data_IF_995633004443
#
_entry.id   IF_995633004443
#
_cell.length_a   1.000
_cell.length_b   1.000
_cell.length_c   1.000
_cell.angle_alpha   90.00
_cell.angle_beta   90.00
_cell.angle_gamma   90.00
#
_symmetry.space_group_name_H-M   'P 1'
#
loop_
_entity.id
_entity.type
_entity.pdbx_description
1 polymer ?
#
# COMPACT_ATOMS: atom_id res chain seq x y z
N UNK A 1 -2.63 11.23 4.38
CA UNK A 1 -2.16 11.19 3.37
C UNK A 1 -2.83 11.54 2.12
N UNK A 2 -1.97 12.46 1.54
CA UNK A 2 -2.33 12.83 0.01
C UNK A 2 -1.41 12.01 -1.07
N UNK A 3 -1.17 10.90 -1.63
CA UNK A 3 0.18 10.44 -2.48
C UNK A 3 0.58 11.35 -3.13
N UNK A 4 0.03 12.76 -3.85
CA UNK A 4 0.67 13.48 -4.86
C UNK A 4 1.23 14.77 -3.58
N UNK A 5 0.52 14.92 -2.82
CA UNK A 5 1.14 16.04 -1.76
C UNK A 5 2.33 15.42 -0.71
N UNK A 6 2.51 14.07 -0.25
CA UNK A 6 2.95 14.27 0.57
C UNK A 6 4.02 13.11 0.58
N UNK A 7 4.35 12.27 -0.98
CA UNK A 7 4.90 11.63 -1.39
C UNK A 7 6.33 11.71 -1.53
N UNK A 8 6.75 12.84 -1.95
CA UNK A 8 8.12 12.99 -1.86
C UNK A 8 8.89 12.82 -0.77
N UNK A 9 7.94 13.31 0.41
CA UNK A 9 8.76 13.01 1.69
C UNK A 9 9.36 11.64 2.21
N UNK A 10 8.29 10.48 1.43
CA UNK A 10 8.99 9.13 1.64
C UNK A 10 9.82 8.66 0.63
N UNK A 11 10.60 9.42 -0.11
CA UNK A 11 11.20 8.82 -0.75
C UNK A 11 12.29 7.81 -0.16
N UNK A 12 12.44 6.93 -0.85
CA UNK A 12 13.18 5.52 -0.77
C UNK A 12 13.06 5.02 0.79
N UNK A 13 12.03 4.86 0.89
CA UNK A 13 11.16 4.84 2.68
C UNK A 13 9.77 3.59 1.92
N UNK A 14 9.60 2.61 2.58
CA UNK A 14 8.60 1.76 2.24
C UNK A 14 7.29 2.48 2.68
N UNK A 15 6.21 1.94 2.08
CA UNK A 15 4.99 2.93 2.26
C UNK A 15 3.88 1.93 1.99
N UNK A 16 2.73 1.96 2.67
CA UNK A 16 1.36 1.27 2.30
C UNK A 16 0.13 1.77 1.62
N UNK A 17 -0.48 1.59 0.98
CA UNK A 17 -1.27 2.17 0.18
C UNK A 17 -2.61 1.46 0.74
N UNK A 18 -3.53 1.49 1.07
CA UNK A 18 -5.41 0.91 1.65
C UNK A 18 -5.54 1.25 0.41
N UNK A 19 -6.42 0.33 -0.47
CA UNK A 19 -7.46 0.16 -1.42
C UNK A 19 -7.85 -0.69 -2.39
N UNK A 20 -8.66 -0.48 -2.97
CA UNK A 20 -8.57 -1.11 -4.67
C UNK A 20 -9.34 -0.76 -5.43
N UNK A 21 -10.13 0.32 -5.50
CA UNK A 21 -10.58 1.45 -6.60
C UNK A 21 -9.40 1.64 -7.85
N UNK A 22 -9.41 2.60 -8.50
CA UNK A 22 -8.94 3.55 -9.36
C UNK A 22 -7.54 4.42 -8.40
N UNK A 23 -8.33 4.81 -7.26
CA UNK A 23 -7.12 5.99 -6.62
C UNK A 23 -6.31 5.42 -6.14
N UNK A 24 -6.61 4.29 -5.48
CA UNK A 24 -5.38 3.47 -4.52
C UNK A 24 -4.52 2.89 -5.60
N UNK A 25 -4.73 2.12 -7.18
CA UNK A 25 -3.88 1.63 -7.45
C UNK A 25 -3.33 2.85 -8.39
N UNK A 26 -3.83 4.05 -8.80
CA UNK A 26 -3.12 5.57 -9.52
C UNK A 26 -2.06 5.81 -8.58
N UNK A 27 -2.33 5.49 -7.04
CA UNK A 27 -1.46 6.05 -5.88
C UNK A 27 -0.80 5.42 -5.73
N UNK A 28 -0.55 4.10 -5.71
CA UNK A 28 0.57 3.25 -5.46
C UNK A 28 1.96 3.06 -6.68
N UNK A 29 0.61 3.58 -7.65
CA UNK A 29 1.79 3.73 -9.21
C UNK A 29 2.54 4.71 -9.27
N UNK A 30 1.80 5.67 -8.56
CA UNK A 30 2.79 7.12 -8.11
C UNK A 30 3.78 7.01 -7.34
N UNK A 31 3.77 6.72 -6.31
CA UNK A 31 4.50 6.37 -5.48
C UNK A 31 5.38 4.90 -5.45
N UNK A 32 5.46 4.09 -6.34
CA UNK A 32 6.52 3.13 -6.96
C UNK A 32 7.50 3.80 -7.74
N UNK A 33 7.60 4.73 -7.98
CA UNK A 33 8.44 5.77 -8.67
C UNK A 33 9.61 6.82 -7.72
N UNK A 34 8.32 6.54 -6.76
CA UNK A 34 9.48 7.59 -5.34
C UNK A 34 9.69 7.26 -4.03
N UNK A 35 9.43 6.19 -3.66
CA UNK A 35 9.23 5.08 -2.58
C UNK A 35 10.57 3.91 -3.16
N UNK A 36 10.73 3.11 -1.67
CA UNK A 36 11.54 2.48 -1.96
C UNK A 36 10.97 1.05 -2.40
N UNK A 37 9.74 1.21 -1.60
CA UNK A 37 8.57 -0.31 -1.88
C UNK A 37 7.33 -0.13 -1.74
N UNK A 38 6.20 -0.04 -2.05
CA UNK A 38 4.39 0.01 -1.79
C UNK A 38 4.00 -1.17 -1.55
N UNK A 39 3.23 -0.81 -0.73
CA UNK A 39 2.38 -2.02 -0.31
C UNK A 39 0.79 -1.55 -0.23
N UNK A 40 0.03 -2.60 -1.47
CA UNK A 40 -1.23 -2.38 -1.41
C UNK A 40 -1.89 -3.36 -0.76
N UNK A 41 -2.62 -2.69 0.24
CA UNK A 41 -3.22 -3.46 1.24
C UNK A 41 -4.66 -3.55 0.48
N UNK A 42 -5.48 -4.71 0.44
CA UNK A 42 -7.12 -4.70 -0.25
C UNK A 42 -7.55 -5.63 0.30
N UNK A 43 -9.08 -5.22 0.91
CA UNK A 43 -9.83 -6.09 1.80
C UNK A 43 -10.22 -7.31 0.74
N UNK A 44 -10.22 -7.41 -0.10
CA UNK A 44 -10.57 -8.69 -0.98
C UNK A 44 -9.52 -9.32 -2.13
N UNK A 45 -9.98 -10.21 -2.95
CA UNK A 45 -9.10 -10.84 -3.63
C UNK A 45 -8.74 -10.36 -5.44
N UNK A 46 -9.55 -9.11 -5.34
CA UNK A 46 -9.92 -7.91 -6.38
C UNK A 46 -9.94 -6.83 -6.43
N UNK A 47 -9.09 -6.51 -7.42
CA UNK A 47 -9.38 -4.90 -7.29
C UNK A 47 -10.24 -4.70 -8.71
N UNK A 48 -11.13 -3.58 -8.32
CA UNK A 48 -12.05 -2.63 -8.47
C UNK A 48 -11.68 -1.76 -9.82
N UNK A 49 -10.31 -1.51 -9.59
CA UNK A 49 -9.93 0.12 -10.91
C UNK A 49 -9.72 -0.56 -12.47
N UNK A 50 -9.73 0.03 -13.34
CA UNK A 50 -9.62 -0.03 -14.65
C UNK A 50 -9.00 -1.01 -14.76
N UNK A 51 -8.99 -1.94 -16.11
CA UNK A 51 -8.12 -2.91 -16.29
C UNK A 51 -6.77 -2.69 -16.82
N UNK A 52 -6.55 -1.40 -17.39
CA UNK A 52 -5.37 -0.98 -18.03
C UNK A 52 -4.37 -0.33 -16.47
N UNK A 53 -4.69 0.20 -15.65
CA UNK A 53 -4.35 0.46 -14.40
C UNK A 53 -3.97 -1.00 -13.60
N UNK A 54 -5.02 -1.82 -13.41
CA UNK A 54 -4.63 -3.12 -13.19
C UNK A 54 -3.12 -3.60 -13.81
N UNK A 55 -3.55 -3.83 -14.63
CA UNK A 55 -1.50 -4.23 -15.68
C UNK A 55 -0.59 -3.77 -15.15
N UNK A 56 -0.91 -2.41 -15.09
CA UNK A 56 0.48 -1.15 -15.38
C UNK A 56 0.89 -1.41 -13.82
N UNK A 57 -0.15 -2.16 -12.40
CA UNK A 57 0.18 -2.28 -11.56
C UNK A 57 0.97 -3.71 -10.99
N UNK A 58 0.46 -4.57 -11.81
CA UNK A 58 1.25 -6.01 -11.80
C UNK A 58 2.15 -5.98 -12.53
N UNK A 59 2.73 -4.88 -13.62
CA UNK A 59 3.78 -4.67 -13.56
C UNK A 59 5.13 -4.61 -12.74
N UNK A 60 4.26 -3.49 -12.27
CA UNK A 60 4.90 -3.44 -10.63
C UNK A 60 5.26 -4.22 -9.66
N UNK A 61 4.17 -4.76 -9.55
CA UNK A 61 4.45 -6.08 -8.94
C UNK A 61 5.32 -7.13 -9.31
N UNK A 62 5.66 -7.77 -10.94
CA UNK A 62 6.55 -8.16 -11.48
C UNK A 62 8.40 -7.46 -11.18
N UNK A 63 8.14 -6.46 -11.52
CA UNK A 63 9.47 -5.37 -11.18
C UNK A 63 9.93 -5.64 -9.34
N UNK A 64 8.80 -6.18 -8.63
CA UNK A 64 9.49 -6.06 -7.07
C UNK A 64 9.42 -4.85 -7.01
N UNK A 65 8.54 -3.69 -7.59
CA UNK A 65 8.08 -2.40 -6.85
C UNK A 65 7.04 -2.22 -6.19
N UNK A 66 6.25 -3.24 -5.66
CA UNK A 66 4.75 -3.39 -5.29
C UNK A 66 4.34 -4.23 -4.80
N UNK A 67 4.22 -4.66 -3.98
CA UNK A 67 3.40 -5.94 -3.18
C UNK A 67 2.16 -5.72 -2.91
N UNK A 68 1.53 -6.60 -3.47
CA UNK A 68 -0.24 -6.99 -3.16
C UNK A 68 -0.78 -7.19 -1.66
N UNK A 69 -1.52 -7.20 -0.48
CA UNK A 69 -1.85 -8.10 0.20
C UNK A 69 -2.74 -8.01 0.25
N UNK A 70 -3.75 -8.99 -0.18
CA UNK A 70 -5.22 -9.34 -0.56
C UNK A 70 -5.88 -10.15 0.92
N UNK A 71 -7.05 -9.70 0.59
CA UNK A 71 -8.06 -10.34 2.04
C UNK A 71 -7.63 -9.46 3.04
N UNK A 72 -6.81 -8.64 3.21
CA UNK A 72 -6.47 -7.74 4.08
C UNK A 72 -6.87 -6.55 4.39
N UNK A 73 -6.97 -5.80 5.93
CA UNK A 73 -7.50 -5.12 6.76
C UNK A 73 -6.63 -3.80 7.61
N UNK A 74 -6.26 -2.97 7.02
CA UNK A 74 -5.72 -1.76 8.45
C UNK A 74 -6.48 -2.20 9.32
N UNK A 75 -5.46 -2.34 10.44
CA UNK A 75 -6.57 -2.61 11.90
C UNK A 75 -5.94 -1.52 12.66
N UNK A 76 -4.58 -0.77 12.52
CA UNK A 76 -3.79 0.21 13.41
C UNK A 76 -2.77 0.48 13.23
N UNK A 77 -2.59 1.92 12.90
CA UNK A 77 -1.38 2.60 12.29
C UNK A 77 -0.57 2.73 14.06
N UNK A 78 0.54 1.93 13.78
CA UNK A 78 1.96 1.85 14.78
C UNK A 78 2.97 3.35 14.36
N UNK A 79 3.21 3.79 15.42
CA UNK A 79 3.93 4.95 15.43
C UNK A 79 4.50 5.42 17.14
N UNK A 80 5.30 6.58 16.89
CA UNK A 80 5.59 7.35 18.30
C UNK A 80 5.24 8.65 17.78
N UNK A 81 5.86 9.65 19.09
CA UNK A 81 5.68 11.11 18.94
C UNK A 81 6.60 11.44 17.48
N UNK A 82 7.34 10.67 16.92
CA UNK A 82 7.87 11.64 15.43
C UNK A 82 7.69 10.78 14.21
N UNK A 83 6.26 10.16 14.33
CA UNK A 83 5.63 9.79 13.23
C UNK A 83 5.16 8.20 13.45
N UNK A 84 4.74 8.19 12.45
CA UNK A 84 4.76 6.25 11.86
C UNK A 84 5.48 5.63 11.38
N UNK A 85 5.99 4.45 12.38
CA UNK A 85 6.87 3.12 11.61
C UNK A 85 6.14 1.95 11.15
N UNK A 86 4.81 2.25 11.57
CA UNK A 86 4.39 0.56 10.61
C UNK A 86 2.62 0.61 10.49
N UNK A 87 2.23 -0.38 10.32
CA UNK A 87 0.97 -0.74 10.58
C UNK A 87 0.55 -2.31 10.76
N UNK A 88 -0.46 -2.41 11.58
CA UNK A 88 -1.15 -3.48 11.77
C UNK A 88 -1.98 -3.86 11.02
N UNK A 89 -1.87 -4.95 10.10
CA UNK A 89 -2.27 -5.04 9.17
C UNK A 89 -3.54 -6.81 9.55
N UNK A 90 -5.00 -6.83 9.39
CA UNK A 90 -5.20 -7.96 9.60
C UNK A 90 -6.13 -8.81 8.33
N UNK A 91 -5.98 -10.10 8.54
CA UNK A 91 -6.95 -11.13 7.56
C UNK A 91 -7.90 -11.03 7.55
N UNK A 92 -8.87 -10.67 6.87
CA UNK A 92 -10.25 -10.10 6.60
C UNK A 92 -10.95 -11.10 7.41
N UNK A 93 -10.89 -12.88 6.56
CA UNK A 93 -11.31 -13.80 7.16
C UNK A 93 -11.06 -14.28 8.42
N UNK A 94 -9.73 -14.80 8.33
CA UNK A 94 -9.10 -15.88 9.40
C UNK A 94 -9.07 -14.72 11.16
N UNK A 95 -8.62 -13.75 10.59
CA UNK A 95 -8.33 -12.67 11.48
C UNK A 95 -6.90 -12.76 12.21
N UNK A 96 -6.02 -13.19 11.60
CA UNK A 96 -4.73 -13.52 11.75
C UNK A 96 -3.72 -11.87 11.19
N UNK A 97 -2.72 -11.20 12.50
CA UNK A 97 -2.42 -10.18 12.14
C UNK A 97 -0.99 -9.63 12.32
N UNK A 98 -0.48 -9.22 11.72
CA UNK A 98 0.63 -8.85 11.15
C UNK A 98 1.12 -7.21 11.14
N UNK A 99 2.47 -7.48 11.69
CA UNK A 99 3.16 -5.73 11.75
C UNK A 99 3.49 -5.68 10.12
N UNK A 100 3.51 -4.49 9.65
CA UNK A 100 3.85 -4.53 8.21
C UNK A 100 4.95 -2.73 8.56
N UNK A 101 6.32 -3.25 8.57
CA UNK A 101 6.97 -1.70 8.44
C UNK A 101 6.83 -1.10 7.53
N UNK A 102 6.64 0.57 7.43
CA UNK A 102 6.04 1.68 6.81
C UNK A 102 6.56 2.47 7.36
N UNK A 103 6.78 3.75 6.87
CA UNK A 103 7.15 5.07 6.90
C UNK A 103 5.60 6.04 6.50
N UNK A 104 4.96 6.61 7.41
CA UNK A 104 3.83 7.66 7.21
C UNK A 104 4.21 8.82 8.32
#
# INVERSE_FOLDING_TARGET
ACATCDGFFYRNKPVAVIGGGNTAVEEALYLSNICSHVTLVHRRDALRAEKILQKKLFERVDEGKVTILWDHVLNEVIGDDMGVTGARIKHAVSGEATDLAVDG
#
